data_IF_232552536366
#
_entry.id   IF_232552536366
#
_cell.length_a   1.000
_cell.length_b   1.000
_cell.length_c   1.000
_cell.angle_alpha   90.00
_cell.angle_beta   90.00
_cell.angle_gamma   90.00
#
_symmetry.space_group_name_H-M   'P 1'
#
loop_
_entity.id
_entity.type
_entity.pdbx_description
1 polymer ?
#
# COMPACT_ATOMS: atom_id res chain seq x y z
N UNK A 1 5.51 -2.77 -34.83
CA UNK A 1 5.16 -3.96 -33.80
C UNK A 1 4.41 -3.61 -33.66
N UNK A 2 3.19 -3.69 -33.44
CA UNK A 2 2.03 -3.44 -32.42
C UNK A 2 2.23 -4.71 -30.82
N UNK A 3 3.07 -4.67 -29.70
CA UNK A 3 2.65 -5.75 -28.67
C UNK A 3 1.26 -5.42 -28.08
N UNK A 4 0.70 -5.92 -28.58
CA UNK A 4 -0.95 -5.89 -27.34
C UNK A 4 -0.01 -6.52 -26.16
N UNK A 5 -0.44 -5.11 -25.49
CA UNK A 5 -0.27 -5.56 -23.73
C UNK A 5 -2.02 -6.26 -23.20
N UNK A 6 -1.62 -7.33 -23.38
CA UNK A 6 -2.49 -8.72 -22.48
C UNK A 6 -2.30 -8.75 -21.32
N UNK A 7 -3.20 -8.00 -20.07
CA UNK A 7 -2.98 -8.01 -18.81
C UNK A 7 -3.30 -9.58 -18.75
N UNK A 8 -2.38 -10.31 -18.08
CA UNK A 8 -2.29 -11.63 -17.24
C UNK A 8 -3.23 -11.78 -16.07
N UNK A 9 -3.76 -12.95 -16.09
CA UNK A 9 -4.05 -13.04 -14.60
C UNK A 9 -3.08 -13.59 -13.55
N UNK A 10 -3.29 -13.79 -12.60
CA UNK A 10 -2.32 -14.07 -11.42
C UNK A 10 -2.35 -15.40 -11.72
N UNK A 11 -0.75 -15.76 -11.28
CA UNK A 11 -0.54 -17.92 -11.50
C UNK A 11 0.43 -18.23 -10.77
N UNK A 12 1.28 -17.34 -9.98
CA UNK A 12 2.12 -18.05 -8.58
C UNK A 12 1.42 -17.51 -7.02
N UNK A 13 1.74 -17.93 -5.97
CA UNK A 13 1.23 -17.38 -4.94
C UNK A 13 1.86 -15.86 -4.92
N UNK A 14 2.89 -15.92 -5.42
CA UNK A 14 3.76 -14.12 -5.39
C UNK A 14 2.32 -13.34 -6.33
N UNK A 15 2.30 -13.90 -7.09
CA UNK A 15 1.46 -12.99 -8.05
C UNK A 15 -0.21 -12.68 -7.54
N UNK A 16 -0.83 -13.52 -7.17
CA UNK A 16 -2.03 -13.82 -6.07
C UNK A 16 -1.43 -12.47 -4.57
N UNK A 17 -0.44 -12.80 -3.85
CA UNK A 17 -0.48 -11.65 -2.84
C UNK A 17 -0.76 -10.60 -3.76
N UNK A 18 0.46 -9.72 -4.36
CA UNK A 18 0.50 -9.22 -5.35
C UNK A 18 -0.70 -8.56 -5.50
N UNK A 19 -1.46 -9.01 -6.16
CA UNK A 19 -2.86 -8.53 -6.65
C UNK A 19 -4.03 -8.76 -5.45
N UNK A 20 -3.35 -9.43 -4.54
CA UNK A 20 -4.53 -8.50 -3.30
C UNK A 20 -3.97 -7.36 -2.78
N UNK A 21 -2.85 -7.37 -2.76
CA UNK A 21 -2.44 -6.14 -2.05
C UNK A 21 -2.87 -4.59 -2.95
N UNK A 22 -2.45 -5.46 -4.12
CA UNK A 22 -3.03 -4.10 -5.41
C UNK A 22 -4.04 -3.71 -5.41
N UNK A 23 -5.20 -4.73 -4.92
CA UNK A 23 -6.44 -4.48 -5.24
C UNK A 23 -6.77 -3.52 -3.59
N UNK A 24 -6.61 -4.44 -2.79
CA UNK A 24 -6.51 -4.02 -1.35
C UNK A 24 -6.31 -1.96 -1.51
N UNK A 25 -4.85 -1.53 -1.87
CA UNK A 25 -4.25 -0.64 -1.98
C UNK A 25 -5.29 0.22 -2.85
N UNK A 26 -5.50 -0.11 -3.78
CA UNK A 26 -6.26 0.87 -5.01
C UNK A 26 -8.18 1.16 -4.50
N UNK A 27 -8.55 0.15 -3.50
CA UNK A 27 -9.70 0.21 -2.74
C UNK A 27 -9.87 1.11 -1.88
N UNK A 28 -8.82 0.99 -1.01
CA UNK A 28 -8.08 2.00 0.35
C UNK A 28 -8.06 3.54 -0.78
N UNK A 29 -7.46 3.51 -0.96
CA UNK A 29 -7.10 4.86 -1.84
C UNK A 29 -8.16 5.83 -2.80
N UNK A 30 -9.20 4.82 -3.30
CA UNK A 30 -10.38 5.47 -3.75
C UNK A 30 -11.33 5.66 -2.50
N UNK A 31 -11.36 4.80 -1.72
CA UNK A 31 -12.07 5.06 -0.14
C UNK A 31 -11.52 6.65 0.42
N UNK A 32 -10.22 6.46 0.34
CA UNK A 32 -10.09 8.06 0.72
C UNK A 32 -9.96 9.39 -0.04
N UNK A 33 -10.02 9.16 -1.75
CA UNK A 33 -10.40 10.37 -2.41
C UNK A 33 -11.83 10.25 -2.13
N UNK A 34 -12.85 9.47 -2.16
CA UNK A 34 -14.42 10.34 -2.49
C UNK A 34 -14.60 10.18 -0.79
N UNK A 35 -14.18 9.08 0.64
CA UNK A 35 -14.42 9.53 1.95
C UNK A 35 -13.42 9.77 2.51
N UNK A 36 -12.31 11.04 2.70
CA UNK A 36 -11.47 11.05 3.43
C UNK A 36 -11.84 10.81 5.21
N UNK A 37 -13.06 11.17 5.91
CA UNK A 37 -13.34 10.95 7.06
C UNK A 37 -14.04 9.74 7.21
N UNK A 38 -14.17 8.29 6.38
CA UNK A 38 -13.85 7.33 6.60
C UNK A 38 -12.54 6.46 6.90
N UNK A 39 -11.58 7.09 6.11
CA UNK A 39 -10.32 6.67 6.63
C UNK A 39 -9.53 6.94 7.99
N UNK A 40 -10.14 8.59 7.70
CA UNK A 40 -10.07 9.23 9.66
C UNK A 40 -10.52 8.10 10.10
N UNK A 41 -11.47 7.56 10.24
CA UNK A 41 -12.53 6.66 11.16
C UNK A 41 -12.18 5.56 11.14
N UNK A 42 -11.41 4.72 10.52
CA UNK A 42 -10.63 3.57 10.03
C UNK A 42 -9.20 3.45 10.91
N UNK A 43 -8.72 5.08 11.01
CA UNK A 43 -7.22 4.63 11.66
C UNK A 43 -8.13 5.26 13.22
N UNK A 44 -8.87 5.58 14.06
CA UNK A 44 -9.45 6.05 15.03
C UNK A 44 -8.85 7.48 15.47
N UNK A 45 -8.94 8.05 14.05
CA UNK A 45 -8.63 9.60 14.05
C UNK A 45 -9.78 10.85 14.18
N UNK A 46 -9.58 11.76 15.19
CA UNK A 46 -10.35 12.62 15.03
C UNK A 46 -10.73 12.89 13.44
N UNK A 47 -11.70 13.34 13.16
CA UNK A 47 -12.41 14.43 11.80
C UNK A 47 -13.01 15.53 12.36
N UNK A 48 -12.07 16.50 12.15
CA UNK A 48 -12.52 17.95 12.79
C UNK A 48 -14.02 18.44 12.12
N UNK A 49 -14.55 19.16 12.95
CA UNK A 49 -16.18 19.64 12.74
C UNK A 49 -15.91 20.43 11.75
N UNK A 50 -17.08 20.82 10.79
CA UNK A 50 -17.09 22.29 10.15
C UNK A 50 -16.65 22.90 10.53
N UNK A 51 -16.90 23.43 11.71
CA UNK A 51 -17.38 24.72 12.25
C UNK A 51 -16.04 24.81 13.51
N UNK A 52 -15.26 23.88 13.69
CA UNK A 52 -13.64 23.78 14.50
C UNK A 52 -12.67 23.58 13.51
N UNK A 53 -13.09 24.23 12.40
CA UNK A 53 -11.87 23.62 11.54
C UNK A 53 -11.12 24.60 11.06
N UNK A 54 -9.50 24.77 11.96
CA UNK A 54 -8.83 25.79 11.73
C UNK A 54 -8.11 26.48 10.37
N UNK A 55 -8.30 27.97 10.60
CA UNK A 55 -8.03 28.31 8.76
C UNK A 55 -7.13 27.44 8.54
N UNK A 56 -5.96 27.05 8.49
CA UNK A 56 -4.75 26.40 7.74
C UNK A 56 -5.13 25.12 7.92
N UNK A 57 -5.84 24.04 8.41
CA UNK A 57 -6.31 22.75 8.49
C UNK A 57 -6.06 21.87 6.98
N UNK A 58 -4.70 21.50 6.85
CA UNK A 58 -4.29 20.90 5.69
C UNK A 58 -4.07 19.39 5.38
N UNK A 59 -5.44 18.63 6.60
CA UNK A 59 -5.96 17.38 6.77
C UNK A 59 -6.35 16.42 5.51
N UNK A 60 -6.77 17.56 4.56
CA UNK A 60 -7.69 17.10 3.64
C UNK A 60 -6.63 17.05 2.53
N UNK A 61 -5.87 17.32 2.52
CA UNK A 61 -4.77 18.04 1.63
C UNK A 61 -4.01 17.15 1.46
N UNK A 62 -3.29 16.48 2.69
CA UNK A 62 -2.30 15.53 2.72
C UNK A 62 -3.21 14.19 2.97
N UNK A 63 -4.88 13.90 3.01
CA UNK A 63 -5.67 12.54 2.75
C UNK A 63 -5.52 12.64 1.67
N UNK A 64 -5.68 13.68 0.64
CA UNK A 64 -6.16 13.78 -0.99
C UNK A 64 -4.29 13.06 -0.98
N UNK A 65 -3.43 13.05 -1.19
CA UNK A 65 -2.29 13.21 -1.42
C UNK A 65 -1.94 12.13 -1.01
N UNK A 66 -2.16 11.37 0.22
CA UNK A 66 -1.75 9.94 0.62
C UNK A 66 -2.67 8.91 0.04
N UNK A 67 -4.12 9.60 -0.09
CA UNK A 67 -5.08 8.48 -0.70
C UNK A 67 -4.65 8.01 -2.50
N UNK A 68 -4.40 9.19 -3.10
CA UNK A 68 -3.75 9.41 -4.51
C UNK A 68 -2.59 8.33 -4.69
N UNK A 69 -1.86 8.04 -3.63
CA UNK A 69 -0.44 7.31 -2.83
C UNK A 69 -0.75 6.43 -3.33
N UNK A 70 -1.93 6.17 -2.35
CA UNK A 70 -2.15 4.04 -1.91
C UNK A 70 -2.92 3.88 -3.54
N UNK A 71 -4.09 4.56 -4.01
CA UNK A 71 -4.42 4.53 -5.14
C UNK A 71 -3.31 4.13 -6.36
N UNK A 72 -2.28 4.54 -6.82
CA UNK A 72 -1.32 4.39 -7.76
C UNK A 72 -0.29 3.33 -6.73
N UNK A 73 -0.19 3.02 -5.98
CA UNK A 73 0.52 2.00 -5.43
C UNK A 73 -0.17 0.36 -6.11
N UNK A 74 -1.62 0.97 -6.05
CA UNK A 74 -2.36 -0.40 -6.22
C UNK A 74 -2.54 -0.63 -7.36
N UNK A 75 -2.53 0.47 -8.29
CA UNK A 75 -2.12 0.53 -9.77
C UNK A 75 -1.11 -0.10 -10.19
N UNK A 76 0.55 0.19 -9.34
CA UNK A 76 1.48 -0.12 -9.58
C UNK A 76 1.70 -2.24 -9.56
N UNK A 77 0.82 -2.30 -8.74
CA UNK A 77 0.93 -3.66 -8.08
C UNK A 77 0.28 -4.83 -9.39
N UNK A 78 -0.94 -4.33 -9.57
CA UNK A 78 -1.63 -4.77 -10.70
C UNK A 78 -1.28 -4.85 -12.07
N UNK A 79 -0.38 -3.59 -12.20
CA UNK A 79 0.63 -3.48 -13.62
C UNK A 79 1.74 -4.55 -13.00
N UNK A 80 2.11 -4.47 -12.30
CA UNK A 80 3.32 -5.55 -12.00
C UNK A 80 2.93 -6.86 -12.28
N UNK A 81 1.62 -7.19 -11.56
CA UNK A 81 1.29 -9.11 -11.96
C UNK A 81 0.80 -9.25 -13.10
N UNK A 82 0.49 -8.36 -14.34
CA UNK A 82 -0.46 -8.38 -14.94
C UNK A 82 1.16 -8.29 -16.18
N UNK A 83 2.29 -7.93 -16.10
CA UNK A 83 3.61 -7.48 -17.01
C UNK A 83 4.49 -8.85 -16.24
N UNK A 84 4.33 -9.31 -15.39
CA UNK A 84 5.01 -10.56 -14.34
C UNK A 84 6.27 -9.75 -14.09
N UNK A 85 6.41 -8.70 -13.75
CA UNK A 85 7.43 -8.00 -13.31
C UNK A 85 7.82 -8.49 -11.50
N UNK A 86 8.41 -9.85 -11.68
CA UNK A 86 8.89 -10.10 -10.06
C UNK A 86 10.21 -9.58 -9.98
N UNK A 87 10.91 -8.35 -10.57
CA UNK A 87 11.74 -8.09 -9.82
C UNK A 87 11.33 -6.46 -8.61
N UNK A 88 10.07 -6.34 -8.90
CA UNK A 88 9.32 -5.33 -8.52
C UNK A 88 8.18 -5.76 -6.88
N UNK A 89 8.42 -7.15 -7.21
CA UNK A 89 7.90 -7.91 -6.37
C UNK A 89 8.75 -7.89 -4.63
N UNK A 90 10.29 -8.63 -5.42
CA UNK A 90 11.38 -8.45 -4.91
C UNK A 90 11.39 -6.86 -3.79
N UNK A 91 11.33 -5.61 -4.67
CA UNK A 91 11.16 -4.78 -4.32
C UNK A 91 10.47 -4.26 -3.22
N UNK A 92 9.28 -4.87 -3.00
CA UNK A 92 8.39 -4.19 -1.94
C UNK A 92 8.86 -4.56 -0.61
N UNK A 93 9.72 -6.14 -0.61
CA UNK A 93 9.64 -6.64 0.92
C UNK A 93 10.89 -5.74 1.46
N UNK A 94 11.56 -4.91 1.36
CA UNK A 94 12.61 -3.94 1.74
C UNK A 94 11.72 -2.54 2.23
N UNK A 95 10.85 -2.37 1.38
CA UNK A 95 10.01 -0.67 1.63
C UNK A 95 9.16 -1.30 2.66
N UNK A 96 8.61 -2.37 2.12
CA UNK A 96 7.50 -2.28 3.29
C UNK A 96 8.02 -2.31 4.69
N UNK A 97 9.68 -2.83 5.02
CA UNK A 97 9.88 -3.27 6.07
C UNK A 97 10.34 -1.98 6.44
N UNK A 98 11.29 -0.78 5.47
CA UNK A 98 11.37 0.44 5.97
C UNK A 98 9.58 1.11 6.84
N UNK A 99 8.92 1.07 5.83
CA UNK A 99 7.90 1.72 6.31
C UNK A 99 7.01 0.90 7.89
N UNK A 100 7.57 -0.07 8.24
CA UNK A 100 7.26 -0.25 9.36
C UNK A 100 8.70 -0.07 10.50
N UNK A 101 9.23 0.43 10.01
CA UNK A 101 10.54 0.62 10.94
C UNK A 101 10.33 2.40 11.40
N UNK A 102 9.75 2.58 10.21
CA UNK A 102 9.51 4.54 10.24
C UNK A 102 8.53 4.74 11.09
N UNK A 103 7.27 3.83 10.69
CA UNK A 103 6.20 4.32 11.44
C UNK A 103 6.67 3.81 13.01
N UNK A 104 6.59 2.80 13.56
CA UNK A 104 7.42 2.50 14.45
C UNK A 104 8.01 3.17 15.34
N UNK A 105 9.51 3.62 14.75
CA UNK A 105 9.83 4.75 15.55
C UNK A 105 9.22 6.04 15.26
N UNK A 106 8.60 6.69 15.16
CA UNK A 106 7.56 7.79 14.67
C UNK A 106 6.06 7.53 15.67
N UNK A 107 5.93 6.43 16.01
CA UNK A 107 5.05 5.63 17.34
C UNK A 107 5.55 6.12 18.61
N UNK A 108 7.02 5.21 18.68
CA UNK A 108 7.41 5.25 19.74
C UNK A 108 8.35 6.42 20.13
N UNK A 109 8.55 7.65 18.85
CA UNK A 109 8.67 9.03 19.79
C UNK A 109 7.87 9.95 19.65
N UNK A 110 6.72 9.73 19.75
CA UNK A 110 5.46 10.07 20.21
C UNK A 110 4.99 11.30 19.28
N UNK A 111 5.44 11.58 17.58
CA UNK A 111 5.41 12.18 16.48
C UNK A 111 3.69 11.40 15.78
N UNK A 112 3.71 10.48 16.01
CA UNK A 112 2.41 9.87 15.17
C UNK A 112 1.48 9.32 16.42
N UNK A 113 -0.10 8.79 16.18
CA UNK A 113 -0.54 8.65 17.64
C UNK A 113 -0.48 7.04 17.19
N UNK A 114 -0.82 6.33 18.21
CA UNK A 114 -0.63 4.99 18.34
C UNK A 114 -0.98 3.87 17.74
N UNK A 115 -2.17 4.77 17.07
CA UNK A 115 -2.87 3.86 15.99
C UNK A 115 -2.62 3.07 14.64
N UNK A 116 -1.50 4.48 14.14
CA UNK A 116 -0.38 3.81 13.36
C UNK A 116 0.73 2.60 13.42
N UNK A 117 1.08 2.07 15.07
CA UNK A 117 1.50 0.80 15.12
C UNK A 117 0.87 -0.10 14.35
N UNK A 118 -0.70 -0.40 14.24
CA UNK A 118 -1.31 -1.12 13.48
C UNK A 118 -1.07 -0.91 12.21
N UNK A 119 -0.72 0.00 11.97
CA UNK A 119 -0.36 0.20 9.70
C UNK A 119 0.99 -0.47 9.60
N UNK A 120 2.64 -0.01 11.14
CA UNK A 120 3.48 -0.61 10.91
C UNK A 120 3.48 -2.21 11.03
N UNK A 121 2.42 -3.17 11.76
CA UNK A 121 2.37 -4.30 11.73
C UNK A 121 1.82 -4.74 10.85
N UNK A 122 1.22 -4.15 9.49
CA UNK A 122 0.73 -4.66 8.56
C UNK A 122 1.73 -4.39 7.49
N UNK A 123 2.13 -3.60 7.58
CA UNK A 123 3.67 -3.47 6.62
C UNK A 123 4.54 -4.46 6.55
N UNK A 124 4.92 -4.64 8.21
CA UNK A 124 5.65 -5.99 8.46
C UNK A 124 4.84 -7.09 7.81
N UNK A 125 3.66 -7.58 8.19
CA UNK A 125 3.12 -8.89 7.76
C UNK A 125 2.86 -8.90 6.03
N UNK A 126 2.61 -7.71 5.44
CA UNK A 126 2.82 -7.82 4.22
C UNK A 126 3.79 -8.65 3.41
N UNK A 127 5.18 -7.18 4.09
CA UNK A 127 6.65 -7.91 3.67
C UNK A 127 7.01 -9.51 4.16
N UNK A 128 6.46 -9.88 4.88
CA UNK A 128 7.00 -11.44 5.26
C UNK A 128 5.90 -12.14 4.37
N UNK A 129 4.63 -12.11 3.85
CA UNK A 129 3.77 -12.42 2.94
C UNK A 129 4.59 -12.56 1.65
N UNK A 130 4.58 -11.62 0.88
CA UNK A 130 5.57 -11.40 0.17
C UNK A 130 6.96 -12.37 -0.06
N UNK A 131 7.86 -12.11 0.91
CA UNK A 131 8.89 -12.57 1.10
C UNK A 131 8.85 -14.06 1.19
N UNK A 132 7.85 -14.66 2.01
CA UNK A 132 7.41 -16.09 1.93
C UNK A 132 6.67 -16.76 0.72
N UNK A 133 5.51 -15.76 -0.45
CA UNK A 133 5.48 -16.44 -1.63
C UNK A 133 6.69 -16.36 -2.38
N UNK A 134 7.51 -15.61 -2.74
CA UNK A 134 8.51 -15.61 -3.25
C UNK A 134 9.56 -16.56 -3.01
N UNK A 135 9.72 -16.71 -2.25
CA UNK A 135 10.67 -18.58 -1.73
C UNK A 135 9.95 -19.85 -2.78
N UNK A 136 8.76 -19.63 -3.46
CA UNK A 136 8.07 -20.75 -3.89
C UNK A 136 8.21 -20.53 -5.10
N UNK A 137 8.54 -19.04 -5.73
CA UNK A 137 8.77 -18.84 -7.32
C UNK A 137 9.72 -19.70 -8.21
N UNK A 138 9.38 -20.15 -9.13
CA UNK A 138 10.31 -21.24 -10.06
C UNK A 138 11.61 -20.03 -10.39
N UNK A 139 12.82 -20.78 -10.54
CA UNK A 139 13.75 -19.92 -10.88
C UNK A 139 13.80 -19.18 -12.51
N UNK A 140 12.78 -20.08 -13.20
CA UNK A 140 12.76 -19.68 -14.95
C UNK A 140 12.18 -18.23 -15.06
N UNK A 141 11.55 -18.23 -13.68
CA UNK A 141 11.08 -16.20 -13.92
C UNK A 141 11.93 -15.41 -13.56
N UNK A 142 12.76 -15.89 -12.55
CA UNK A 142 13.81 -14.52 -11.96
C UNK A 142 14.91 -14.03 -13.04
N UNK A 143 15.03 -14.77 -13.81
CA UNK A 143 15.87 -13.79 -14.96
C UNK A 143 15.85 -12.96 -16.23
N UNK A 144 14.23 -12.75 -15.89
CA UNK A 144 13.83 -11.43 -17.18
C UNK A 144 13.69 -10.18 -16.61
#
# INVERSE_FOLDING_TARGET
MSRSFTLRKPQTPADWAMAVFGVMALLLGAVGLISPEAVLRLLSLPAPSPTQRASVDLTRAFLTASSMASFNMGVYYLLAVGARFVPFYRWTVPFRMLTFLVFTLAVWRGVMPPAFFGVAVWELLGALVVAWTLRYEPETRTSG
#
